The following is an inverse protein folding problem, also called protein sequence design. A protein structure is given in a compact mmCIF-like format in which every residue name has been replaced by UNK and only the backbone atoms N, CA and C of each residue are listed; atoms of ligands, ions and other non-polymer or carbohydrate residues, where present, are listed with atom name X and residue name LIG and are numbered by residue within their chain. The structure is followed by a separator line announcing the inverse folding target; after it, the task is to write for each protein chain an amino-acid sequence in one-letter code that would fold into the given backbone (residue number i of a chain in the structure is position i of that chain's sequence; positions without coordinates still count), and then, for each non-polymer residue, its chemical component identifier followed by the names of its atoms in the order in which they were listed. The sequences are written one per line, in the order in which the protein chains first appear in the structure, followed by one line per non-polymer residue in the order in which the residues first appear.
data_IF_259902045837
#
_entry.id   IF_259902045837
#
_cell.length_a   1.000
_cell.length_b   1.000
_cell.length_c   1.000
_cell.angle_alpha   90.00
_cell.angle_beta   90.00
_cell.angle_gamma   90.00
#
_symmetry.space_group_name_H-M   'P 1'
#
loop_
_entity.id
_entity.type
_entity.pdbx_description
1 polymer ?
#
# COMPACT_ATOMS: atom_id res chain seq x y z
N UNK A 1 14.13 -0.19 -12.77
CA UNK A 1 12.83 0.19 -11.04
C UNK A 1 11.78 0.55 -11.57
N UNK A 2 11.15 -1.01 -10.78
CA UNK A 2 9.57 -0.89 -10.89
C UNK A 2 8.82 0.17 -10.32
N UNK A 3 8.29 1.22 -10.67
CA UNK A 3 7.57 2.12 -9.58
C UNK A 3 6.32 1.37 -9.51
N UNK A 4 5.71 1.33 -8.52
CA UNK A 4 4.55 0.68 -8.45
C UNK A 4 3.55 1.38 -8.93
N UNK A 5 2.04 0.81 -9.23
CA UNK A 5 0.96 1.42 -9.79
C UNK A 5 0.62 2.27 -8.82
N UNK A 6 0.55 2.52 -7.49
CA UNK A 6 -0.24 3.47 -6.67
C UNK A 6 0.73 4.89 -6.63
N UNK A 7 2.07 4.53 -7.14
CA UNK A 7 3.08 5.61 -7.06
C UNK A 7 2.31 6.96 -8.92
N UNK A 8 1.83 6.02 -9.50
CA UNK A 8 1.33 6.67 -10.45
C UNK A 8 0.06 7.66 -10.39
N UNK A 9 -0.64 7.10 -10.05
CA UNK A 9 -2.16 7.32 -9.43
C UNK A 9 -1.72 8.82 -8.20
N UNK A 10 -1.12 8.67 -7.26
CA UNK A 10 -0.84 10.03 -6.50
C UNK A 10 -0.13 10.97 -7.49
N UNK A 11 0.58 10.96 -7.98
CA UNK A 11 1.15 11.98 -9.35
C UNK A 11 0.13 12.36 -10.11
N UNK A 12 -0.62 11.87 -10.69
CA UNK A 12 -1.67 12.47 -11.59
C UNK A 12 -3.16 13.48 -10.72
N UNK A 13 -3.09 12.82 -9.60
CA UNK A 13 -4.45 13.73 -8.69
C UNK A 13 -3.82 15.40 -8.23
N UNK A 14 -2.29 15.05 -7.81
CA UNK A 14 -1.25 16.04 -7.44
C UNK A 14 -1.03 17.14 -8.17
N UNK A 15 -0.56 16.32 -10.02
CA UNK A 15 0.10 17.04 -10.83
C UNK A 15 -1.58 18.09 -11.16
N UNK A 16 -2.55 17.75 -11.15
CA UNK A 16 -3.59 18.26 -11.48
C UNK A 16 -3.89 19.60 -10.61
N UNK A 17 -3.59 19.60 -9.32
CA UNK A 17 -3.75 20.53 -8.54
C UNK A 17 -2.61 21.21 -8.50
N UNK A 18 -1.46 20.96 -9.00
CA UNK A 18 -0.51 22.02 -8.92
C UNK A 18 -0.56 22.85 -10.02
N UNK A 19 -1.07 21.86 -11.04
CA UNK A 19 -0.96 22.60 -12.57
C UNK A 19 -2.19 23.96 -12.61
N UNK A 20 -3.16 24.43 -11.55
CA UNK A 20 -4.07 25.12 -11.78
C UNK A 20 -3.38 26.26 -10.68
N UNK A 21 -2.06 26.26 -10.31
CA UNK A 21 -1.57 27.32 -9.39
C UNK A 21 -0.99 28.33 -10.05
N UNK A 22 -0.32 29.47 -9.60
CA UNK A 22 -0.13 30.67 -9.86
C UNK A 22 1.62 30.46 -11.00
N UNK A 23 1.95 31.14 -11.73
CA UNK A 23 3.07 31.12 -12.27
C UNK A 23 4.49 30.92 -11.31
N UNK A 24 4.15 31.51 -10.29
CA UNK A 24 5.36 31.77 -9.44
C UNK A 24 5.58 30.51 -8.74
N UNK A 25 4.84 29.11 -8.70
CA UNK A 25 4.72 28.29 -7.87
C UNK A 25 6.09 27.10 -8.57
N UNK A 26 6.90 26.34 -8.21
CA UNK A 26 7.82 25.73 -8.23
C UNK A 26 6.92 24.25 -8.81
N UNK A 27 7.93 23.80 -9.73
CA UNK A 27 7.14 22.40 -10.22
C UNK A 27 7.14 21.02 -9.30
N UNK A 28 5.93 20.40 -10.15
CA UNK A 28 5.55 19.11 -9.22
C UNK A 28 6.66 18.74 -8.82
N UNK A 29 7.45 17.58 -9.87
CA UNK A 29 8.67 17.02 -10.43
C UNK A 29 9.70 17.76 -9.49
N UNK A 30 10.20 18.57 -9.49
CA UNK A 30 11.06 19.21 -8.24
C UNK A 30 10.37 19.43 -6.68
N UNK A 31 9.47 20.15 -6.80
CA UNK A 31 8.90 19.43 -5.31
C UNK A 31 8.65 17.98 -4.30
N UNK A 32 8.50 16.80 -5.74
CA UNK A 32 8.29 15.42 -5.40
C UNK A 32 9.48 14.95 -4.75
N UNK A 33 11.00 15.50 -5.63
CA UNK A 33 12.43 15.37 -5.46
C UNK A 33 12.85 15.76 -4.05
N UNK A 34 12.06 16.77 -3.47
CA UNK A 34 12.70 17.34 -2.82
C UNK A 34 12.16 16.83 -1.31
N UNK A 35 10.43 16.12 -1.50
CA UNK A 35 10.13 15.38 -0.62
C UNK A 35 10.80 13.85 -0.16
N UNK A 36 11.17 13.54 -1.64
CA UNK A 36 11.71 12.24 -1.26
C UNK A 36 13.18 12.65 -1.05
N UNK A 37 13.63 13.56 -0.86
CA UNK A 37 15.33 13.89 -0.07
C UNK A 37 16.35 13.67 -1.08
N UNK A 38 16.02 14.00 -2.85
CA UNK A 38 16.72 13.49 -3.61
C UNK A 38 17.49 15.17 -4.19
N UNK A 39 17.39 15.82 -3.80
CA UNK A 39 18.40 17.43 -4.35
C UNK A 39 19.41 17.27 -3.63
N UNK A 40 20.05 18.40 -4.52
CA UNK A 40 21.27 18.65 -3.51
C UNK A 40 21.08 20.16 -2.80
N UNK A 41 21.50 20.16 -1.45
CA UNK A 41 21.71 20.69 -0.38
C UNK A 41 21.52 22.74 -1.29
N UNK A 42 22.08 23.16 -2.76
CA UNK A 42 21.91 23.94 -3.10
C UNK A 42 20.18 24.19 -3.34
N UNK A 43 19.43 23.44 -4.47
CA UNK A 43 18.29 23.52 -4.49
C UNK A 43 17.18 23.22 -3.44
N UNK A 44 18.00 23.01 -2.60
CA UNK A 44 17.20 22.48 -1.36
C UNK A 44 16.45 23.84 -0.54
N UNK A 45 17.68 24.32 -0.43
CA UNK A 45 18.00 25.83 -0.30
C UNK A 45 16.81 26.17 -0.96
N UNK A 46 16.90 27.02 -2.10
CA UNK A 46 15.60 27.50 -2.88
C UNK A 46 14.39 27.30 -3.03
N UNK A 47 14.15 25.98 -2.50
CA UNK A 47 13.19 25.61 -2.55
C UNK A 47 12.45 25.92 -1.13
N UNK A 48 13.11 25.61 0.06
CA UNK A 48 12.75 26.03 1.13
C UNK A 48 12.58 27.55 1.30
N UNK A 49 13.18 28.27 0.80
CA UNK A 49 13.10 29.72 0.34
C UNK A 49 11.84 30.36 0.13
N UNK A 50 11.40 29.16 -1.12
CA UNK A 50 10.03 29.51 -1.74
C UNK A 50 8.56 28.97 -0.78
N UNK A 51 8.71 27.55 -0.30
CA UNK A 51 7.96 27.16 0.82
C UNK A 51 7.81 28.33 1.71
N UNK A 52 8.50 29.29 2.40
CA UNK A 52 8.30 29.97 3.11
C UNK A 52 7.45 31.09 3.08
N UNK A 53 7.48 31.51 1.71
CA UNK A 53 6.27 32.81 1.05
C UNK A 53 4.97 31.90 0.36
N UNK A 54 5.18 30.95 -0.01
CA UNK A 54 4.25 29.46 -0.43
C UNK A 54 2.99 28.89 0.25
N UNK A 55 1.97 29.37 0.56
CA UNK A 55 1.15 28.28 1.32
C UNK A 55 0.98 27.33 0.84
N UNK A 56 0.71 27.53 -1.15
CA UNK A 56 -0.06 26.16 -2.11
C UNK A 56 1.43 25.46 -2.10
N UNK A 57 2.65 25.70 -1.98
CA UNK A 57 3.75 24.66 -2.59
C UNK A 57 3.50 24.13 -1.26
N UNK A 58 3.86 24.54 -0.02
CA UNK A 58 3.67 24.11 1.54
C UNK A 58 2.90 22.83 1.71
N UNK A 59 1.66 23.30 0.89
CA UNK A 59 0.45 22.33 1.07
C UNK A 59 0.70 21.14 0.05
N UNK A 60 0.97 21.45 -0.61
CA UNK A 60 1.73 19.98 -1.54
C UNK A 60 2.58 19.36 -1.27
N UNK A 61 3.56 19.80 -1.01
CA UNK A 61 4.87 18.96 0.22
C UNK A 61 4.25 18.54 1.04
N UNK A 62 3.82 18.78 1.86
CA UNK A 62 2.82 18.11 3.42
C UNK A 62 2.07 16.94 2.54
N UNK A 63 1.65 17.12 1.82
CA UNK A 63 0.13 16.24 1.24
C UNK A 63 1.48 15.18 0.57
N UNK A 64 2.40 15.38 -0.32
CA UNK A 64 3.42 14.36 -0.63
C UNK A 64 4.07 13.79 0.20
N UNK A 65 4.49 14.06 1.04
CA UNK A 65 5.24 13.16 2.74
C UNK A 65 4.18 12.67 3.19
N UNK A 66 3.06 13.16 3.47
CA UNK A 66 1.52 12.59 3.63
C UNK A 66 1.80 10.83 2.84
N UNK A 67 1.44 10.82 2.21
CA UNK A 67 0.65 9.89 0.92
C UNK A 67 1.80 9.20 0.85
N UNK A 68 3.93 9.30 1.13
CA UNK A 68 4.98 8.31 1.23
C UNK A 68 5.03 7.43 2.47
N UNK A 69 4.67 8.44 3.82
CA UNK A 69 4.28 8.06 4.71
C UNK A 69 3.34 6.76 4.82
N UNK A 70 2.43 6.87 4.15
CA UNK A 70 1.11 6.25 4.25
C UNK A 70 1.71 4.77 3.03
N UNK A 71 1.96 4.98 2.31
CA UNK A 71 2.55 3.95 1.42
C UNK A 71 3.57 3.33 2.44
N UNK A 72 4.40 3.50 3.00
CA UNK A 72 5.66 2.71 2.95
C UNK A 72 5.05 2.11 4.43
N UNK A 73 4.15 3.19 5.48
CA UNK A 73 3.56 2.43 6.72
C UNK A 73 2.75 0.75 6.23
N UNK A 74 1.99 0.62 4.62
CA UNK A 74 1.27 -0.75 3.95
C UNK A 74 2.70 -1.54 3.72
N UNK A 75 3.17 -0.77 3.49
CA UNK A 75 4.14 -2.04 2.54
C UNK A 75 5.53 -2.98 3.83
N UNK A 76 5.21 -2.10 4.92
CA UNK A 76 5.57 -2.73 5.94
C UNK A 76 4.53 -3.62 6.79
N UNK A 77 3.63 -3.25 6.92
CA UNK A 77 2.29 -4.60 7.37
C UNK A 77 2.80 -5.37 6.50
N UNK A 78 2.49 -5.14 5.11
CA UNK A 78 2.61 -6.91 4.42
C UNK A 78 3.50 -7.12 4.52
N UNK A 79 5.11 -6.93 4.60
CA UNK A 79 5.85 -7.57 4.72
C UNK A 79 6.15 -8.26 6.06
N UNK A 80 5.33 -7.80 7.13
CA UNK A 80 6.07 -8.43 8.75
C UNK A 80 4.90 -9.69 8.33
N UNK A 81 3.53 -9.67 7.72
CA UNK A 81 2.35 -10.81 7.71
C UNK A 81 2.72 -12.00 7.08
N UNK A 82 4.03 -11.50 6.13
CA UNK A 82 4.62 -13.07 5.02
C UNK A 82 5.41 -14.09 6.14
N UNK A 83 6.16 -13.63 7.59
CA UNK A 83 7.25 -14.29 8.09
C UNK A 83 6.08 -14.93 9.38
N UNK A 84 5.29 -14.51 9.80
CA UNK A 84 4.29 -15.01 10.32
C UNK A 84 3.84 -16.76 10.26
N UNK A 85 3.65 -16.82 8.95
CA UNK A 85 3.19 -17.94 8.57
C UNK A 85 4.37 -18.96 8.41
N UNK A 86 5.66 -18.57 8.32
CA UNK A 86 6.76 -19.13 8.38
C UNK A 86 6.85 -19.84 9.98
N UNK A 87 6.70 -18.86 10.71
CA UNK A 87 6.79 -19.43 12.36
C UNK A 87 6.01 -20.14 12.49
N UNK A 88 4.53 -20.24 12.38
CA UNK A 88 3.66 -21.39 12.51
C UNK A 88 3.70 -22.68 11.89
N UNK A 89 4.55 -22.43 10.87
CA UNK A 89 4.81 -23.91 9.96
C UNK A 89 5.88 -24.80 11.15
N UNK A 90 6.89 -24.04 11.30
CA UNK A 90 8.12 -24.40 12.00
C UNK A 90 7.77 -24.79 13.40
N UNK A 91 6.71 -23.83 13.96
CA UNK A 91 6.38 -24.56 15.92
C UNK A 91 5.52 -25.77 15.35
N UNK A 92 4.51 -26.15 14.44
CA UNK A 92 3.96 -27.09 14.26
C UNK A 92 4.50 -28.20 13.86
N UNK A 93 5.75 -28.66 12.71
CA UNK A 93 6.56 -28.88 12.56
C UNK A 93 7.23 -29.53 14.11
N UNK A 94 8.17 -28.54 14.93
CA UNK A 94 8.49 -29.15 16.16
C UNK A 94 7.54 -29.37 17.03
N UNK A 95 6.49 -28.98 17.01
CA UNK A 95 5.63 -29.77 18.24
C UNK A 95 5.32 -31.44 17.66
N UNK A 96 5.53 -31.49 16.28
CA UNK A 96 5.02 -33.26 15.84
C UNK A 96 6.04 -34.12 16.90
N UNK A 97 7.25 -32.93 16.80
CA UNK A 97 7.90 -34.13 17.78
C UNK A 97 8.45 -34.32 18.95
N UNK A 98 7.39 -33.48 19.76
CA UNK A 98 7.42 -33.23 21.13
C UNK A 98 5.89 -34.43 21.66
N UNK A 99 4.95 -35.07 20.94
CA UNK A 99 3.95 -35.65 21.21
C UNK A 99 3.94 -36.59 20.32
N UNK A 100 4.37 -37.83 20.64
CA UNK A 100 4.16 -38.75 20.09
C UNK A 100 2.91 -39.76 19.89
N UNK A 101 2.22 -39.42 20.95
CA UNK A 101 0.85 -40.48 20.68
C UNK A 101 -0.30 -39.33 20.32
N UNK A 102 -0.20 -38.43 20.04
CA UNK A 102 -1.26 -37.83 19.51
C UNK A 102 -0.84 -36.60 18.07
N UNK A 103 0.28 -37.15 18.05
CA UNK A 103 1.08 -36.12 16.54
C UNK A 103 0.04 -36.15 15.19
N UNK A 104 -0.81 -37.54 14.68
CA UNK A 104 -1.57 -37.28 13.81
C UNK A 104 -2.84 -36.12 14.09
N UNK A 105 -3.51 -35.42 14.95
CA UNK A 105 -4.56 -35.39 15.50
C UNK A 105 -4.30 -33.86 15.55
N UNK A 106 -2.88 -33.48 16.10
CA UNK A 106 -2.30 -31.95 15.73
C UNK A 106 -1.99 -31.35 14.50
N UNK A 107 -1.60 -32.83 13.74
CA UNK A 107 -0.86 -32.41 12.53
C UNK A 107 -2.15 -32.32 11.61
N UNK A 108 -3.47 -32.89 11.68
CA UNK A 108 -4.76 -32.77 11.18
C UNK A 108 -5.23 -31.35 11.75
N UNK A 109 -5.26 -30.67 12.78
CA UNK A 109 -5.52 -29.63 12.90
C UNK A 109 -4.43 -28.34 12.54
N UNK A 110 -3.76 -28.51 12.65
CA UNK A 110 -2.88 -27.75 11.89
C UNK A 110 -2.91 -27.26 10.20
N UNK A 111 -3.19 -28.24 9.77
CA UNK A 111 -3.59 -28.31 8.26
C UNK A 111 -4.57 -27.69 7.99
N UNK A 112 -6.04 -27.74 8.79
CA UNK A 112 -7.17 -27.46 9.04
C UNK A 112 -7.05 -25.26 9.13
N UNK A 113 -6.16 -25.59 10.22
CA UNK A 113 -5.97 -24.18 10.41
C UNK A 113 -5.19 -23.33 9.31
N UNK A 114 -4.49 -23.86 8.61
CA UNK A 114 -3.79 -23.24 7.71
C UNK A 114 -4.09 -23.04 6.57
N UNK A 115 -5.21 -23.92 6.30
CA UNK A 115 -6.17 -23.79 4.98
C UNK A 115 -7.00 -22.39 4.91
N UNK A 116 -7.50 -22.73 6.34
CA UNK A 116 -8.57 -21.37 7.00
C UNK A 116 -8.22 -20.37 6.68
N UNK A 117 -6.54 -19.51 7.26
CA UNK A 117 -6.49 -18.58 7.17
C UNK A 117 -6.17 -18.36 6.00
N UNK A 118 -5.64 -19.09 5.02
CA UNK A 118 -5.24 -19.29 3.48
C UNK A 118 -6.31 -18.16 2.81
N UNK A 119 -7.78 -18.96 3.00
CA UNK A 119 -8.93 -18.14 2.97
C UNK A 119 -9.09 -17.34 3.27
N UNK A 120 -8.83 -17.07 4.42
CA UNK A 120 -9.52 -16.08 5.49
C UNK A 120 -8.29 -14.29 5.21
N UNK A 121 -7.08 -15.14 4.65
CA UNK A 121 -6.35 -14.04 4.05
C UNK A 121 -6.45 -13.48 2.64
N UNK A 122 -7.27 -13.95 2.16
CA UNK A 122 -7.79 -13.71 0.72
C UNK A 122 -9.02 -12.81 0.95
N UNK A 123 -9.86 -12.93 1.73
CA UNK A 123 -11.15 -12.75 1.97
C UNK A 123 -10.60 -10.93 2.84
N UNK A 124 -10.03 -11.18 3.36
CA UNK A 124 -9.87 -9.92 4.14
C UNK A 124 -8.80 -8.58 2.81
N UNK A 125 -8.14 -8.73 2.32
CA UNK A 125 -7.52 -7.98 1.21
C UNK A 125 -8.67 -7.66 0.30
N UNK A 126 -9.53 -8.74 -0.48
CA UNK A 126 -10.58 -8.17 -0.98
C UNK A 126 -11.36 -7.25 -0.22
N UNK A 127 -11.66 -7.27 0.93
CA UNK A 127 -12.61 -6.53 2.05
C UNK A 127 -11.89 -5.05 1.52
N UNK A 128 -10.70 -5.22 2.39
CA UNK A 128 -9.96 -3.57 2.41
C UNK A 128 -10.10 -3.16 0.78
N UNK A 129 -9.41 -3.64 -0.37
CA UNK A 129 -10.41 -3.36 -1.82
C UNK A 129 -11.09 -2.62 -1.90
N UNK A 130 -12.32 -3.59 -1.58
CA UNK A 130 -13.64 -2.84 -1.85
C UNK A 130 -13.97 -1.66 -0.72
N UNK A 131 -13.40 -1.63 0.50
CA UNK A 131 -13.29 -0.81 1.26
C UNK A 131 -13.05 0.90 0.71
N UNK A 132 -11.65 0.30 0.32
CA UNK A 132 -10.79 1.13 -0.51
C UNK A 132 -11.30 1.81 -1.78
N UNK A 133 -12.02 1.13 -2.67
CA UNK A 133 -12.71 1.62 -3.59
C UNK A 133 -14.09 2.52 -3.36
N UNK A 134 -14.59 2.05 -2.43
CA UNK A 134 -15.65 2.71 -1.85
C UNK A 134 -15.63 4.05 -1.48
N UNK A 135 -14.24 4.04 -0.63
CA UNK A 135 -14.18 5.22 0.07
C UNK A 135 -13.46 6.38 -0.65
N UNK A 136 -13.08 5.65 -1.85
CA UNK A 136 -11.90 6.68 -2.88
C UNK A 136 -12.63 7.25 -4.02
N UNK A 137 -14.05 6.48 -4.18
CA UNK A 137 -14.40 6.75 -5.80
C UNK A 137 -16.28 7.20 -5.64
N UNK A 138 -16.70 6.55 -4.28
CA UNK A 138 -18.26 6.85 -4.27
C UNK A 138 -19.02 5.38 -5.14
N UNK A 139 -20.16 5.85 -5.69
CA UNK A 139 -20.90 4.48 -6.03
C UNK A 139 -20.83 3.97 -7.21
N UNK A 140 -19.55 5.11 -7.69
CA UNK A 140 -18.68 4.86 -9.44
C UNK A 140 -17.51 3.77 -9.72
N UNK A 141 -17.13 3.87 -8.54
CA UNK A 141 -15.61 3.32 -8.20
C UNK A 141 -15.73 1.76 -7.87
N UNK A 142 -16.91 1.55 -7.06
CA UNK A 142 -17.00 0.54 -6.79
C UNK A 142 -17.34 -0.85 -7.70
N UNK A 143 -18.63 0.06 -8.86
CA UNK A 143 -19.04 -0.75 -10.00
C UNK A 143 -17.58 -1.52 -10.83
N UNK A 144 -16.92 -0.68 -10.70
CA UNK A 144 -16.05 -1.19 -11.51
C UNK A 144 -14.84 -2.15 -11.13
N UNK A 145 -14.51 -2.26 -9.88
CA UNK A 145 -13.23 -3.27 -9.71
C UNK A 145 -14.37 -4.21 -9.12
N UNK A 146 -16.02 -4.61 -9.19
CA UNK A 146 -17.29 -5.25 -9.01
C UNK A 146 -17.06 -6.18 -9.99
N UNK A 147 -17.03 -5.36 -11.28
CA UNK A 147 -17.16 -5.57 -12.90
C UNK A 147 -15.86 -6.45 -12.80
N UNK A 148 -14.33 -5.97 -13.05
CA UNK A 148 -13.31 -6.72 -12.76
C UNK A 148 -13.17 -8.19 -11.94
N UNK A 149 -13.46 -8.17 -10.64
CA UNK A 149 -13.41 -8.88 -9.88
C UNK A 149 -14.60 -10.26 -10.52
N UNK A 150 -15.82 -9.98 -11.35
CA UNK A 150 -16.63 -10.93 -11.85
C UNK A 150 -16.57 -11.42 -13.00
N UNK A 151 -15.33 -10.55 -13.55
CA UNK A 151 -14.91 -11.38 -15.29
C UNK A 151 -13.73 -12.18 -14.83
N UNK A 152 -12.71 -11.83 -13.96
CA UNK A 152 -11.87 -12.89 -13.17
C UNK A 152 -12.16 -13.96 -12.68
N UNK A 153 -13.32 -14.18 -12.10
CA UNK A 153 -13.67 -15.25 -11.34
C UNK A 153 -14.36 -15.90 -12.47
N UNK A 154 -15.24 -16.00 -13.30
CA UNK A 154 -15.11 -16.18 -14.72
C UNK A 154 -13.86 -17.41 -15.74
N UNK A 155 -12.79 -16.97 -15.85
CA UNK A 155 -11.60 -17.67 -16.22
C UNK A 155 -10.80 -18.52 -15.48
N UNK A 156 -11.30 -18.57 -13.92
CA UNK A 156 -10.78 -19.79 -13.17
C UNK A 156 -11.51 -20.69 -13.12
N UNK A 157 -12.86 -20.60 -13.71
CA UNK A 157 -13.31 -22.02 -13.85
C UNK A 157 -13.51 -22.52 -15.37
#
# INVERSE_FOLDING_TARGET
MNQGPLLGFLKEDYRKKISSAPKDCVPFDELYDYADGRLPLEARRRIESHLAGCYHCLDAVVSINKGMMDFNNRRRYKLKTENIFLSFALISFLLSFVFGRYFIQFLAATIILSMKWIVESKTNKMLVLIYEAWKSGGERGAGRVLKELNTKKRIDI
#
